data_IF_326604714770
#
_entry.id   IF_326604714770
#
_cell.length_a   1.000
_cell.length_b   1.000
_cell.length_c   1.000
_cell.angle_alpha   90.00
_cell.angle_beta   90.00
_cell.angle_gamma   90.00
#
_symmetry.space_group_name_H-M   'P 1'
#
loop_
_entity.id
_entity.type
_entity.pdbx_description
1 polymer ?
#
# COMPACT_ATOMS: atom_id res chain seq x y z
N UNK A 1 -6.71 6.32 2.92
CA UNK A 1 -6.43 5.56 0.95
C UNK A 1 -7.46 6.23 0.23
N UNK A 2 -6.92 7.60 -1.09
CA UNK A 2 -7.77 8.37 -1.79
C UNK A 2 -8.66 6.77 -2.92
N UNK A 3 -9.60 6.68 -2.60
CA UNK A 3 -10.69 6.00 -3.67
C UNK A 3 -10.01 6.33 -4.92
N UNK A 4 -9.58 5.16 -5.89
CA UNK A 4 -9.13 4.98 -7.22
C UNK A 4 -10.68 5.54 -8.18
N UNK A 5 -10.29 6.06 -9.06
CA UNK A 5 -11.37 6.56 -9.64
C UNK A 5 -11.89 4.97 -10.86
N UNK A 6 -13.42 4.42 -10.98
CA UNK A 6 -13.13 3.80 -12.39
C UNK A 6 -12.34 3.83 -13.59
N UNK A 7 -12.55 5.13 -14.06
CA UNK A 7 -11.49 5.62 -15.15
C UNK A 7 -10.25 5.27 -15.03
N UNK A 8 -9.52 5.36 -13.75
CA UNK A 8 -7.97 5.06 -13.49
C UNK A 8 -7.86 3.37 -12.95
N UNK A 9 -8.84 2.69 -12.60
CA UNK A 9 -8.78 1.26 -12.19
C UNK A 9 -8.77 0.44 -13.39
N UNK A 10 -9.87 0.98 -14.54
CA UNK A 10 -9.53 0.46 -15.61
C UNK A 10 -8.38 0.70 -16.58
N UNK A 11 -7.94 1.92 -16.78
CA UNK A 11 -6.84 2.03 -17.22
C UNK A 11 -5.83 1.03 -16.83
N UNK A 12 -5.29 0.93 -15.83
CA UNK A 12 -4.34 -0.06 -14.99
C UNK A 12 -4.56 -1.01 -15.64
N UNK A 13 -5.86 -2.16 -15.33
CA UNK A 13 -5.85 -2.83 -15.80
C UNK A 13 -5.55 -3.24 -17.29
N UNK A 14 -5.89 -2.57 -18.35
CA UNK A 14 -5.47 -2.71 -19.59
C UNK A 14 -4.17 -2.28 -19.86
N UNK A 15 -3.45 -1.81 -18.65
CA UNK A 15 -1.83 -1.37 -19.52
C UNK A 15 -0.98 -3.06 -18.37
N UNK A 16 -1.91 -3.91 -17.64
CA UNK A 16 -1.09 -4.84 -17.58
C UNK A 16 -1.92 -6.08 -18.51
N UNK A 17 -2.28 -5.71 -19.92
CA UNK A 17 -3.09 -6.58 -20.99
C UNK A 17 -4.00 -7.21 -20.72
N UNK A 18 -5.13 -6.93 -19.63
CA UNK A 18 -6.41 -7.37 -19.36
C UNK A 18 -7.41 -6.61 -20.26
N UNK A 19 -8.09 -7.83 -21.38
CA UNK A 19 -9.35 -7.26 -21.98
C UNK A 19 -10.09 -6.24 -22.13
N UNK A 20 -10.61 -5.38 -22.62
CA UNK A 20 -10.48 -4.25 -22.59
C UNK A 20 -12.42 -4.60 -21.72
N UNK A 21 -13.12 -5.75 -21.86
CA UNK A 21 -14.55 -5.39 -21.67
C UNK A 21 -14.66 -6.14 -19.85
N UNK A 22 -13.29 -7.27 -19.75
CA UNK A 22 -13.02 -7.45 -18.61
C UNK A 22 -12.52 -6.68 -17.98
N UNK A 23 -11.72 -5.90 -18.55
CA UNK A 23 -11.28 -4.21 -17.53
C UNK A 23 -11.96 -3.17 -17.19
N UNK A 24 -13.16 -3.15 -18.18
CA UNK A 24 -14.55 -2.22 -17.43
C UNK A 24 -15.57 -2.63 -16.57
N UNK A 25 -15.34 -4.26 -16.81
CA UNK A 25 -16.53 -5.45 -15.50
C UNK A 25 -15.80 -5.04 -14.32
N UNK A 26 -14.64 -5.57 -14.35
CA UNK A 26 -13.75 -5.80 -13.01
C UNK A 26 -13.81 -3.87 -12.35
N UNK A 27 -13.37 -2.49 -13.16
CA UNK A 27 -13.34 -1.29 -13.09
C UNK A 27 -14.80 -1.07 -12.13
N UNK A 28 -16.30 -1.65 -12.28
CA UNK A 28 -17.52 -0.89 -11.89
C UNK A 28 -17.85 -1.49 -10.43
N UNK A 29 -16.39 -2.23 -9.75
CA UNK A 29 -16.95 -2.55 -8.46
C UNK A 29 -15.64 -1.02 -7.79
N UNK A 30 -14.94 0.00 -8.36
CA UNK A 30 -14.32 1.21 -7.69
C UNK A 30 -15.68 1.59 -6.59
N UNK A 31 -15.18 2.06 -6.08
CA UNK A 31 -15.68 2.93 -5.07
C UNK A 31 -17.13 2.55 -4.54
N UNK A 32 -17.36 1.22 -4.41
CA UNK A 32 -17.88 0.28 -3.81
C UNK A 32 -17.56 0.33 -2.22
N UNK A 33 -18.53 -0.18 -1.83
CA UNK A 33 -17.97 -0.08 0.07
C UNK A 33 -19.15 -1.21 1.03
N UNK A 34 -18.91 -1.79 1.68
CA UNK A 34 -19.55 -2.75 2.68
C UNK A 34 -20.18 -3.90 1.88
N UNK A 35 -21.18 -3.82 1.83
CA UNK A 35 -21.69 -5.08 1.35
C UNK A 35 -22.00 -5.35 0.05
N UNK A 36 -22.15 -3.70 -0.72
CA UNK A 36 -22.20 -3.55 -2.13
C UNK A 36 -20.47 -4.02 -2.58
N UNK A 37 -19.59 -4.11 -2.03
CA UNK A 37 -18.33 -4.40 -2.11
C UNK A 37 -18.24 -5.93 -2.40
N UNK A 38 -18.52 -6.50 -1.11
CA UNK A 38 -18.38 -7.77 -0.78
C UNK A 38 -19.46 -8.55 -1.53
N UNK A 39 -20.64 -8.16 -2.17
CA UNK A 39 -21.53 -8.94 -3.31
C UNK A 39 -20.75 -8.88 -4.61
N UNK A 40 -20.15 -7.53 -5.00
CA UNK A 40 -19.61 -7.24 -6.42
C UNK A 40 -18.15 -8.53 -6.23
N UNK A 41 -17.27 -8.62 -5.37
CA UNK A 41 -16.41 -9.20 -5.37
C UNK A 41 -16.51 -10.75 -5.75
N UNK A 42 -18.00 -11.30 -4.66
CA UNK A 42 -18.21 -12.37 -4.63
C UNK A 42 -18.85 -13.16 -6.05
N UNK A 43 -19.69 -11.95 -6.72
CA UNK A 43 -19.98 -12.34 -7.60
C UNK A 43 -19.26 -12.55 -9.08
N UNK A 44 -18.12 -11.37 -8.76
CA UNK A 44 -17.16 -11.64 -9.68
C UNK A 44 -15.53 -11.91 -9.67
N UNK A 45 -16.10 -13.03 -8.74
CA UNK A 45 -14.65 -13.92 -7.80
C UNK A 45 -13.37 -14.54 -9.37
N UNK A 46 -14.20 -15.06 -10.37
CA UNK A 46 -13.80 -15.86 -11.49
C UNK A 46 -13.30 -14.50 -12.44
N UNK A 47 -13.91 -13.23 -12.91
CA UNK A 47 -13.83 -12.16 -13.66
C UNK A 47 -12.50 -12.20 -14.14
N UNK A 48 -11.58 -12.22 -13.50
CA UNK A 48 -10.14 -11.76 -13.84
C UNK A 48 -9.13 -13.34 -13.38
N UNK A 49 -8.20 -13.16 -14.22
CA UNK A 49 -7.53 -14.37 -13.85
C UNK A 49 -5.88 -13.48 -14.26
N UNK A 50 -5.10 -13.19 -13.11
CA UNK A 50 -4.08 -12.65 -13.31
C UNK A 50 -2.71 -13.78 -13.04
N UNK A 51 -1.95 -13.57 -14.36
CA UNK A 51 -0.53 -14.35 -14.50
C UNK A 51 -0.15 -13.57 -13.36
N UNK A 52 1.67 -14.17 -13.12
CA UNK A 52 2.18 -13.63 -11.79
C UNK A 52 3.31 -12.53 -12.63
N UNK A 53 3.50 -12.52 -13.39
CA UNK A 53 3.88 -11.15 -14.39
C UNK A 53 2.66 -10.04 -14.25
N UNK A 54 1.17 -10.55 -14.65
CA UNK A 54 0.46 -9.29 -14.90
C UNK A 54 0.26 -8.66 -13.20
N UNK A 55 0.17 -9.97 -12.19
CA UNK A 55 0.44 -9.00 -10.58
C UNK A 55 1.61 -8.29 -9.97
N UNK A 56 2.84 -8.62 -10.61
CA UNK A 56 3.58 -8.29 -10.42
C UNK A 56 3.91 -6.59 -11.00
N UNK A 57 3.63 -6.49 -12.19
CA UNK A 57 3.18 -5.23 -13.06
C UNK A 57 2.33 -4.58 -12.87
N UNK A 58 1.14 -4.91 -12.00
CA UNK A 58 -0.35 -4.41 -11.22
C UNK A 58 0.38 -3.78 -10.20
N UNK A 59 1.32 -4.15 -9.18
CA UNK A 59 1.88 -3.83 -8.40
C UNK A 59 2.78 -2.59 -8.24
N UNK A 60 3.91 -2.85 -9.51
CA UNK A 60 4.77 -2.16 -9.95
C UNK A 60 4.34 -0.71 -10.70
N UNK A 61 2.95 -0.62 -11.25
CA UNK A 61 2.05 0.80 -11.82
C UNK A 61 1.93 1.35 -10.32
N UNK A 62 1.56 0.48 -9.66
CA UNK A 62 1.03 1.54 -7.53
C UNK A 62 2.17 2.01 -7.31
N UNK A 63 3.38 1.43 -7.54
CA UNK A 63 4.54 1.72 -6.62
C UNK A 63 5.09 3.42 -6.43
N UNK A 64 4.79 3.74 -7.96
CA UNK A 64 5.45 5.35 -7.78
C UNK A 64 5.59 6.55 -6.86
N UNK A 65 3.69 6.25 -6.86
CA UNK A 65 2.81 7.20 -6.16
C UNK A 65 3.27 7.00 -4.65
N UNK A 66 3.67 5.59 -4.10
CA UNK A 66 3.85 6.20 -2.61
C UNK A 66 5.47 6.35 -2.67
N UNK A 67 6.84 5.85 -3.55
CA UNK A 67 7.65 5.89 -3.52
C UNK A 67 7.65 7.92 -3.71
N UNK A 68 7.10 8.28 -4.34
CA UNK A 68 7.08 10.17 -4.84
C UNK A 68 6.28 10.49 -3.43
N UNK A 69 5.70 9.80 -2.34
CA UNK A 69 5.26 10.27 -0.86
C UNK A 69 6.39 9.82 -0.04
N UNK A 70 7.52 9.22 -0.71
CA UNK A 70 7.99 8.90 0.42
C UNK A 70 9.49 10.23 0.19
N UNK A 71 9.70 10.04 -1.00
CA UNK A 71 10.70 11.00 -1.53
C UNK A 71 10.59 12.37 -1.07
N UNK A 72 8.52 12.94 -1.33
CA UNK A 72 8.95 14.37 -0.82
C UNK A 72 8.79 14.61 0.47
N UNK A 73 8.41 13.31 1.22
CA UNK A 73 8.43 14.06 2.65
C UNK A 73 9.98 13.96 3.26
N UNK A 74 10.65 12.72 2.83
CA UNK A 74 12.08 12.74 3.25
C UNK A 74 13.39 13.43 2.80
N UNK A 75 14.08 14.17 3.54
CA UNK A 75 14.77 15.42 3.57
C UNK A 75 16.34 15.00 4.30
N UNK A 76 16.84 13.66 4.35
CA UNK A 76 17.98 12.87 5.00
C UNK A 76 18.29 11.77 3.53
N UNK A 77 19.23 11.44 3.46
CA UNK A 77 19.65 10.79 3.47
C UNK A 77 18.84 9.01 3.70
N UNK A 78 18.72 8.19 2.69
CA UNK A 78 18.29 6.99 3.91
C UNK A 78 18.97 5.68 2.15
N UNK A 79 18.94 4.70 3.63
CA UNK A 79 19.36 3.59 2.77
C UNK A 79 18.48 2.89 1.69
N UNK A 80 18.41 2.13 1.32
CA UNK A 80 17.48 1.40 0.41
C UNK A 80 16.77 0.48 0.94
N UNK A 81 17.13 -0.09 2.14
CA UNK A 81 16.41 -0.89 3.29
C UNK A 81 15.21 0.22 4.18
N UNK A 82 15.63 1.40 4.15
CA UNK A 82 15.03 2.34 4.92
C UNK A 82 14.24 2.98 4.19
N UNK A 83 14.71 3.18 2.85
CA UNK A 83 13.03 3.60 1.46
C UNK A 83 12.58 2.82 1.32
N UNK A 84 12.64 1.40 1.29
CA UNK A 84 11.73 0.28 1.13
C UNK A 84 10.77 -0.14 2.57
N UNK A 85 11.28 -0.23 3.68
CA UNK A 85 10.21 0.03 4.73
C UNK A 85 9.48 0.98 4.90
N UNK A 86 9.96 2.20 4.69
CA UNK A 86 9.16 3.68 4.69
C UNK A 86 8.27 3.78 3.63
N UNK A 87 8.62 3.09 2.55
CA UNK A 87 7.34 2.76 0.79
C UNK A 87 6.08 1.91 1.62
N UNK A 88 6.51 0.75 2.40
CA UNK A 88 5.82 -0.29 2.47
C UNK A 88 4.86 0.24 3.44
N UNK A 89 5.23 0.95 4.82
CA UNK A 89 4.64 1.41 5.44
C UNK A 89 3.48 2.77 4.85
N UNK A 90 3.99 3.38 3.95
CA UNK A 90 3.12 4.53 2.88
C UNK A 90 1.95 3.60 2.29
N UNK A 91 2.59 2.88 2.10
CA UNK A 91 1.42 1.95 0.93
C UNK A 91 -0.12 1.70 2.14
N UNK A 92 0.47 1.36 3.40
CA UNK A 92 -0.81 1.17 4.28
C UNK A 92 -0.06 1.76 5.90
N UNK A 93 -0.11 3.08 5.94
CA UNK A 93 0.34 4.18 7.11
C UNK A 93 -0.51 4.36 8.13
N UNK A 94 -2.15 4.01 8.26
CA UNK A 94 -2.79 4.07 8.82
C UNK A 94 -2.90 5.77 9.12
N UNK A 95 -2.93 6.41 10.43
CA UNK A 95 -2.61 8.47 10.36
C UNK A 95 -0.64 8.17 10.78
N UNK A 96 -0.05 7.12 11.06
CA UNK A 96 1.20 7.92 10.88
C UNK A 96 2.20 8.00 10.47
N UNK A 97 2.25 8.44 9.15
CA UNK A 97 2.76 8.89 8.08
C UNK A 97 3.51 10.51 8.83
N UNK A 98 2.72 11.35 9.27
CA UNK A 98 3.20 12.53 9.26
C UNK A 98 4.16 12.53 10.85
N UNK A 99 4.09 11.27 11.47
CA UNK A 99 5.11 11.20 12.93
C UNK A 99 6.10 10.54 12.36
N UNK A 100 5.91 9.71 11.78
CA UNK A 100 7.42 8.62 11.26
C UNK A 100 8.08 9.98 10.35
N UNK A 101 7.44 10.61 9.33
CA UNK A 101 8.55 11.51 8.57
C UNK A 101 8.79 12.18 9.42
N UNK A 102 8.53 12.98 10.60
CA UNK A 102 8.89 14.12 11.76
C UNK A 102 10.38 13.27 11.96
N UNK A 103 10.07 12.15 12.19
CA UNK A 103 11.39 11.19 13.34
C UNK A 103 12.15 11.07 12.15
N UNK A 104 12.02 10.37 10.85
CA UNK A 104 13.04 9.95 10.30
C UNK A 104 14.12 11.67 9.98
N UNK A 105 13.40 12.67 9.48
CA UNK A 105 14.12 13.80 9.57
C UNK A 105 14.65 14.83 10.69
N UNK A 106 14.09 14.50 11.18
CA UNK A 106 15.27 14.46 12.41
C UNK A 106 16.16 13.18 13.13
N UNK A 107 16.61 12.33 12.34
CA UNK A 107 17.36 11.55 12.53
C UNK A 107 17.15 10.54 13.71
N UNK A 108 15.77 10.50 14.42
CA UNK A 108 15.69 10.14 14.94
C UNK A 108 14.73 8.58 14.78
N UNK A 109 15.55 7.71 14.16
CA UNK A 109 14.78 5.75 13.78
C UNK A 109 14.18 5.56 14.57
N UNK A 110 14.43 5.20 16.20
CA UNK A 110 13.74 4.57 17.00
C UNK A 110 12.43 5.35 17.45
N UNK A 111 12.35 6.45 17.33
CA UNK A 111 11.12 7.08 17.57
C UNK A 111 9.97 6.95 16.56
N UNK A 112 10.76 6.82 15.13
CA UNK A 112 10.09 5.80 13.76
C UNK A 112 9.62 5.01 14.31
N UNK A 113 10.30 3.80 14.47
CA UNK A 113 9.82 2.25 14.68
C UNK A 113 8.84 2.29 15.54
N UNK A 114 8.61 2.67 16.74
CA UNK A 114 7.46 3.19 18.17
C UNK A 114 6.60 3.71 17.26
N UNK A 115 6.11 4.86 16.63
CA UNK A 115 5.28 5.16 16.22
C UNK A 115 4.99 3.87 14.76
N UNK A 116 5.89 3.16 13.75
CA UNK A 116 5.29 2.54 12.68
C UNK A 116 4.68 1.45 13.46
N UNK A 117 5.05 0.89 14.35
CA UNK A 117 4.37 -0.74 15.55
C UNK A 117 3.15 0.15 15.91
N UNK A 118 3.11 0.88 16.20
CA UNK A 118 1.48 1.21 17.39
C UNK A 118 0.41 1.45 16.08
N UNK A 119 1.05 1.30 14.55
CA UNK A 119 0.07 1.46 13.42
C UNK A 119 -0.65 -0.01 13.04
N UNK A 120 -0.75 -1.07 13.95
CA UNK A 120 -2.04 -1.80 13.99
C UNK A 120 -3.18 -2.35 14.09
N UNK A 121 -3.91 -1.16 14.16
CA UNK A 121 -5.42 -1.35 14.07
C UNK A 121 -5.93 -1.06 12.78
N UNK A 122 -7.45 -1.84 12.69
CA UNK A 122 -7.99 -1.66 11.64
C UNK A 122 -9.45 -1.43 12.28
N UNK A 123 -10.35 -0.07 11.93
CA UNK A 123 -11.60 -0.31 12.42
C UNK A 123 -11.87 -0.05 14.05
N UNK A 124 -10.68 0.29 14.65
CA UNK A 124 -10.72 0.52 16.14
C UNK A 124 -10.00 -1.18 16.80
N UNK A 125 -10.08 -2.16 16.02
CA UNK A 125 -9.61 -3.69 15.87
C UNK A 125 -8.11 -3.58 16.14
N UNK A 126 -7.39 -4.35 17.30
CA UNK A 126 -5.94 -4.76 16.56
C UNK A 126 -6.19 -6.37 15.29
N UNK A 127 -5.12 -6.03 14.45
CA UNK A 127 -5.20 -7.41 13.54
C UNK A 127 -3.63 -7.61 13.56
N UNK A 128 -4.04 -9.09 13.95
CA UNK A 128 -2.23 -10.21 13.99
C UNK A 128 -1.54 -9.52 12.63
N UNK A 129 -1.93 -9.80 11.60
CA UNK A 129 -1.32 -9.66 10.45
C UNK A 129 -0.64 -8.25 10.39
N UNK A 130 -1.14 -6.78 11.10
CA UNK A 130 -0.66 -5.86 11.27
C UNK A 130 0.52 -5.58 11.48
N UNK A 131 0.61 -6.18 12.84
CA UNK A 131 1.53 -6.54 14.07
C UNK A 131 2.49 -7.24 13.56
N UNK A 132 2.16 -7.97 12.92
CA UNK A 132 3.63 -8.99 12.10
C UNK A 132 4.24 -7.69 11.09
N UNK A 133 3.56 -7.65 10.05
CA UNK A 133 3.71 -6.21 9.23
C UNK A 133 4.81 -5.10 9.59
N UNK A 134 3.90 -4.32 10.72
CA UNK A 134 4.79 -3.29 11.05
C UNK A 134 5.78 -3.67 11.99
N UNK A 135 6.17 -4.76 12.41
CA UNK A 135 7.06 -4.95 12.78
C UNK A 135 8.66 -5.02 11.83
N UNK A 136 8.03 -6.16 11.19
CA UNK A 136 8.74 -6.59 9.82
C UNK A 136 9.23 -4.83 9.12
N UNK A 137 8.55 -4.21 8.99
CA UNK A 137 9.08 -2.65 8.18
C UNK A 137 9.76 -1.70 9.34
N UNK A 138 9.19 -2.09 10.54
CA UNK A 138 10.58 -1.24 11.89
C UNK A 138 12.08 -2.48 12.23
N UNK A 139 12.08 -3.57 11.40
CA UNK A 139 13.27 -4.16 11.59
C UNK A 139 14.06 -3.62 10.37
N UNK A 140 13.46 -4.01 9.03
CA UNK A 140 14.26 -3.45 7.87
C UNK A 140 14.51 -2.09 8.16
N UNK A 141 13.99 -0.94 8.42
CA UNK A 141 13.99 0.51 9.15
C UNK A 141 15.59 0.67 10.04
N UNK A 142 15.50 -0.35 10.87
CA UNK A 142 16.20 0.19 11.53
C UNK A 142 18.00 -0.88 11.85
N UNK A 143 17.61 -2.59 10.68
CA UNK A 143 18.31 -3.19 11.00
C UNK A 143 18.72 -3.92 9.88
N UNK A 144 17.93 -3.28 8.68
CA UNK A 144 17.78 -3.92 7.17
C UNK A 144 17.59 -4.89 7.16
N UNK A 145 17.18 -5.97 7.93
CA UNK A 145 16.37 -6.95 7.68
C UNK A 145 15.44 -7.55 8.20
N UNK A 146 14.65 -8.42 7.80
CA UNK A 146 13.16 -8.83 8.44
C UNK A 146 13.37 -9.91 9.55
#
# INVERSE_FOLDING_TARGET
MRDRSRAEVEQKLRSIKIPPDLATKAAAGAGLRGEAARKFARDNKNLVNLTNNQQSYLLQVNLPSYEAIVRRGTHVYLTQNEFNALVSFVYNPGRGWPGVRAAINSGDKRKAVRIIEEQVRSKGKVLRGLVKRRHDEAMLLLEGRY
#
